data_IF_813010356184
#
_entry.id   IF_813010356184
#
_cell.length_a   1.000
_cell.length_b   1.000
_cell.length_c   1.000
_cell.angle_alpha   90.00
_cell.angle_beta   90.00
_cell.angle_gamma   90.00
#
_symmetry.space_group_name_H-M   'P 1'
#
loop_
_entity.id
_entity.type
_entity.pdbx_description
1 polymer ?
#
# COMPACT_ATOMS: atom_id res chain seq x y z
N UNK A 1 9.79 20.54 16.47
CA UNK A 1 10.25 19.56 15.72
C UNK A 1 11.89 19.84 14.72
N UNK A 2 12.32 19.27 13.89
CA UNK A 2 13.29 19.72 12.78
C UNK A 2 12.69 19.68 11.46
N UNK A 3 12.88 20.19 10.63
CA UNK A 3 12.23 20.06 9.11
C UNK A 3 12.96 19.38 8.69
N UNK A 4 12.99 17.84 8.15
CA UNK A 4 13.70 17.34 6.95
C UNK A 4 12.96 17.09 5.59
N UNK A 5 13.37 18.01 4.31
CA UNK A 5 12.83 17.87 3.16
C UNK A 5 13.61 16.33 2.56
N UNK A 6 12.58 15.57 1.60
CA UNK A 6 13.03 14.61 0.29
C UNK A 6 12.32 15.32 -0.78
N UNK A 7 13.62 15.15 -1.57
CA UNK A 7 13.13 15.07 -3.10
C UNK A 7 13.81 14.31 -3.80
N UNK A 8 13.27 13.53 -4.76
CA UNK A 8 13.71 12.63 -5.96
C UNK A 8 14.29 13.71 -6.35
N UNK A 9 15.17 12.67 -6.97
CA UNK A 9 16.53 12.88 -8.39
C UNK A 9 16.00 13.35 -9.62
N UNK A 10 14.69 13.54 -10.06
CA UNK A 10 13.86 13.43 -10.99
C UNK A 10 13.85 12.23 -11.61
N UNK A 11 14.08 10.91 -11.14
CA UNK A 11 13.68 9.54 -11.98
C UNK A 11 12.40 9.45 -12.56
N UNK A 12 11.92 9.56 -13.18
CA UNK A 12 10.18 9.17 -12.95
C UNK A 12 10.21 7.53 -13.35
N UNK A 13 10.77 6.64 -13.60
CA UNK A 13 11.00 4.95 -13.69
C UNK A 13 11.96 4.16 -12.62
N UNK A 14 12.15 5.24 -11.81
CA UNK A 14 12.89 4.84 -10.18
C UNK A 14 11.56 4.43 -9.65
N UNK A 15 11.88 3.92 -8.07
CA UNK A 15 11.09 3.56 -7.04
C UNK A 15 11.93 4.19 -6.11
N UNK A 16 11.15 5.31 -5.38
CA UNK A 16 11.40 5.86 -4.63
C UNK A 16 10.59 5.74 -2.85
N UNK A 17 10.74 4.26 -2.62
CA UNK A 17 9.51 3.32 -2.10
C UNK A 17 10.87 3.34 -0.72
N UNK A 18 12.11 2.69 -0.91
CA UNK A 18 13.09 2.23 0.24
C UNK A 18 13.84 3.55 0.38
N UNK A 19 14.16 4.77 -0.21
CA UNK A 19 14.50 6.09 -0.02
C UNK A 19 13.81 6.82 1.02
N UNK A 20 12.07 6.50 0.64
CA UNK A 20 11.29 6.81 1.54
C UNK A 20 10.84 6.58 2.89
N UNK A 21 10.86 5.33 3.04
CA UNK A 21 11.07 4.60 4.20
C UNK A 21 12.41 4.86 4.87
N UNK A 22 13.49 4.90 4.07
CA UNK A 22 14.47 5.32 5.04
C UNK A 22 14.66 6.55 5.95
N UNK A 23 14.00 7.71 4.83
CA UNK A 23 13.73 8.88 5.53
C UNK A 23 12.50 9.46 7.08
N UNK A 24 11.77 8.12 6.57
CA UNK A 24 10.58 8.33 7.49
C UNK A 24 10.56 7.79 8.61
N UNK A 25 11.95 6.34 8.72
CA UNK A 25 12.79 6.03 10.03
C UNK A 25 13.58 6.96 10.74
N UNK A 26 14.34 7.64 9.64
CA UNK A 26 15.33 8.38 10.43
C UNK A 26 14.48 9.91 10.94
N UNK A 27 13.20 10.29 10.53
CA UNK A 27 12.69 11.17 11.53
C UNK A 27 11.35 10.84 12.35
N UNK A 28 11.47 9.41 12.22
CA UNK A 28 10.21 9.06 13.42
C UNK A 28 11.07 9.93 14.69
N UNK A 29 9.74 10.39 15.48
CA UNK A 29 10.26 10.97 17.08
C UNK A 29 11.18 12.17 16.69
N UNK A 30 11.51 12.72 15.84
CA UNK A 30 12.83 13.54 15.92
C UNK A 30 12.43 14.81 14.90
N UNK A 31 12.02 14.53 13.61
CA UNK A 31 11.75 15.43 12.48
C UNK A 31 10.45 15.60 11.91
N UNK A 32 9.88 16.40 11.50
CA UNK A 32 8.70 16.50 10.21
C UNK A 32 9.55 16.07 8.86
N UNK A 33 9.01 15.15 8.28
CA UNK A 33 9.42 14.97 7.06
C UNK A 33 8.45 15.15 5.91
N UNK A 34 8.83 16.53 4.83
CA UNK A 34 7.99 17.16 3.93
C UNK A 34 8.87 15.99 2.66
N UNK A 35 7.17 15.92 2.07
CA UNK A 35 8.04 15.79 0.70
C UNK A 35 7.23 16.64 -0.15
N UNK A 36 8.45 17.26 -1.24
CA UNK A 36 8.11 18.47 -1.91
C UNK A 36 7.38 17.94 -3.49
N UNK A 37 6.98 19.04 -3.70
CA UNK A 37 6.08 18.93 -5.31
C UNK A 37 7.09 17.64 -6.20
N UNK A 38 6.15 17.06 -6.66
CA UNK A 38 6.96 15.73 -7.58
C UNK A 38 6.22 14.78 -7.48
N UNK A 39 6.34 13.97 -8.74
CA UNK A 39 5.76 12.81 -8.88
C UNK A 39 6.81 11.81 -8.83
N UNK A 40 7.12 11.22 -7.45
CA UNK A 40 7.25 10.00 -6.76
C UNK A 40 7.25 8.49 -6.91
N UNK A 41 7.32 7.70 -8.32
CA UNK A 41 6.59 6.68 -8.81
C UNK A 41 7.52 5.40 -7.33
N UNK A 42 7.00 4.45 -6.80
CA UNK A 42 7.04 3.92 -5.40
C UNK A 42 6.57 2.74 -5.31
N UNK A 43 7.10 2.30 -4.37
CA UNK A 43 6.73 0.69 -3.95
C UNK A 43 6.00 1.05 -2.54
N UNK A 44 5.97 -0.39 -1.93
CA UNK A 44 5.07 -0.01 -1.00
C UNK A 44 5.82 0.89 0.31
N UNK A 45 4.93 2.15 1.27
CA UNK A 45 5.40 2.56 2.11
C UNK A 45 5.19 2.08 3.73
N UNK A 46 5.75 2.27 4.78
CA UNK A 46 5.81 1.72 5.95
C UNK A 46 5.89 2.92 6.78
N UNK A 47 5.01 2.98 7.42
CA UNK A 47 4.97 3.87 8.64
C UNK A 47 5.28 3.55 9.64
N UNK A 48 6.48 4.15 10.12
CA UNK A 48 6.95 3.77 11.59
C UNK A 48 5.54 5.22 12.68
N UNK A 49 5.94 4.28 14.01
CA UNK A 49 5.25 5.63 15.32
C UNK A 49 6.04 6.62 15.37
N UNK A 50 5.71 7.47 15.50
CA UNK A 50 5.25 8.64 15.98
C UNK A 50 6.05 9.73 14.88
N UNK A 51 5.32 8.82 13.72
CA UNK A 51 5.70 10.15 12.20
C UNK A 51 4.79 10.96 12.52
N UNK A 52 5.59 12.37 11.47
CA UNK A 52 4.86 13.53 11.04
C UNK A 52 5.42 13.60 9.95
N UNK A 53 4.28 13.42 8.81
CA UNK A 53 4.52 13.82 7.31
C UNK A 53 4.01 14.76 6.62
N UNK A 54 4.36 15.32 6.00
CA UNK A 54 3.56 16.18 5.01
C UNK A 54 3.73 16.39 3.67
N UNK A 55 2.64 15.85 3.29
CA UNK A 55 2.74 15.82 1.29
C UNK A 55 2.36 17.65 1.29
N UNK A 56 3.59 18.01 0.95
CA UNK A 56 3.29 19.44 0.26
C UNK A 56 2.21 19.40 -0.90
N UNK A 57 1.78 20.53 -1.53
CA UNK A 57 0.96 20.68 -2.59
C UNK A 57 1.92 20.91 -3.93
N UNK A 58 1.32 19.28 -4.90
CA UNK A 58 1.72 18.97 -5.64
C UNK A 58 2.87 18.41 -5.85
N UNK A 59 2.87 17.67 -4.78
CA UNK A 59 3.61 16.11 -4.25
C UNK A 59 2.40 15.47 -4.77
N UNK A 60 3.58 14.09 -4.84
CA UNK A 60 2.05 12.90 -5.82
C UNK A 60 3.02 11.86 -5.18
N UNK A 61 2.74 10.43 -4.59
CA UNK A 61 3.25 9.69 -4.39
C UNK A 61 2.39 8.43 -5.30
N UNK A 62 3.19 7.99 -5.95
CA UNK A 62 2.52 7.20 -7.63
C UNK A 62 2.61 5.61 -7.44
N UNK A 63 2.27 4.58 -6.66
CA UNK A 63 2.19 3.60 -6.37
C UNK A 63 2.54 2.89 -7.81
N UNK A 64 3.66 2.20 -8.05
CA UNK A 64 3.71 0.88 -8.89
C UNK A 64 2.89 -0.15 -9.09
N UNK A 65 2.37 -0.11 -10.19
CA UNK A 65 1.79 -1.27 -10.70
C UNK A 65 2.39 -2.48 -11.00
N UNK A 66 3.29 -3.29 -10.30
CA UNK A 66 3.74 -3.96 -10.49
C UNK A 66 3.60 -5.47 -9.27
N UNK A 67 3.39 -6.27 -9.89
CA UNK A 67 2.67 -7.44 -8.38
C UNK A 67 4.10 -8.26 -7.58
N UNK A 68 5.18 -7.99 -8.32
CA UNK A 68 5.95 -8.91 -7.48
C UNK A 68 7.23 -7.71 -6.41
N UNK A 69 6.87 -6.33 -6.54
CA UNK A 69 7.29 -5.36 -5.52
C UNK A 69 6.22 -5.51 -3.88
N UNK A 70 5.17 -6.11 -3.76
CA UNK A 70 4.32 -5.94 -2.91
C UNK A 70 4.48 -7.58 -2.20
N UNK A 71 5.39 -7.61 -1.70
CA UNK A 71 5.40 -9.16 -1.37
C UNK A 71 4.22 -9.45 0.16
N UNK A 72 4.17 -10.49 0.87
CA UNK A 72 3.13 -10.94 1.56
C UNK A 72 3.15 -10.18 3.04
N UNK A 73 2.26 -9.87 3.55
CA UNK A 73 2.65 -9.08 5.17
C UNK A 73 1.10 -10.01 5.63
N UNK A 74 0.75 -10.25 7.06
CA UNK A 74 0.10 -10.99 7.60
C UNK A 74 -0.94 -9.85 8.06
N UNK A 75 -2.13 -9.59 7.72
CA UNK A 75 -3.30 -8.87 7.58
C UNK A 75 -4.75 -9.48 7.66
N UNK A 76 -5.57 -8.31 7.67
CA UNK A 76 -6.96 -9.08 7.41
C UNK A 76 -7.62 -8.66 5.67
N UNK A 77 -8.31 -9.65 5.51
CA UNK A 77 -8.87 -9.36 4.03
C UNK A 77 -10.67 -9.98 4.05
N UNK A 78 -11.44 -8.83 4.17
CA UNK A 78 -12.92 -8.50 4.47
C UNK A 78 -13.05 -9.49 5.64
N UNK A 79 -12.27 -8.86 6.77
CA UNK A 79 -12.57 -9.62 8.35
C UNK A 79 -11.56 -10.99 8.29
N UNK A 80 -11.12 -11.85 7.51
CA UNK A 80 -10.78 -12.65 7.50
C UNK A 80 -8.94 -12.72 7.81
N UNK A 81 -8.10 -12.86 8.70
CA UNK A 81 -6.68 -13.06 9.17
C UNK A 81 -5.86 -13.66 7.64
N UNK A 82 -5.15 -13.38 7.49
CA UNK A 82 -4.39 -13.98 5.71
C UNK A 82 -3.09 -13.60 5.47
N UNK A 83 -2.69 -14.11 4.92
CA UNK A 83 -1.26 -13.31 4.35
C UNK A 83 -1.82 -12.54 2.96
N UNK A 84 -1.57 -11.12 2.90
CA UNK A 84 -2.18 -10.43 1.41
C UNK A 84 -1.29 -10.18 1.11
N UNK A 85 -0.98 -9.26 -0.35
CA UNK A 85 -0.24 -8.22 -0.63
C UNK A 85 -0.13 -7.18 0.36
N UNK A 86 0.94 -6.86 0.53
CA UNK A 86 1.63 -5.57 1.14
C UNK A 86 0.52 -4.18 0.65
N UNK A 87 0.32 -3.14 1.82
CA UNK A 87 -0.59 -2.46 1.12
C UNK A 87 0.56 -1.23 0.46
N UNK A 88 0.17 -0.58 -0.34
CA UNK A 88 0.65 0.73 -0.81
C UNK A 88 1.27 1.32 0.45
N UNK A 89 0.67 2.20 1.09
CA UNK A 89 0.52 3.02 2.44
C UNK A 89 0.08 1.99 3.65
N UNK A 90 1.16 2.13 4.23
CA UNK A 90 0.96 0.68 5.19
C UNK A 90 0.99 1.30 6.94
N UNK A 91 0.11 1.77 7.53
CA UNK A 91 0.08 1.86 9.07
C UNK A 91 -0.19 0.83 9.71
N UNK A 92 0.81 -0.20 10.60
CA UNK A 92 0.27 -1.65 11.37
C UNK A 92 1.36 -1.15 12.36
N UNK A 93 0.65 -1.45 13.79
CA UNK A 93 1.24 -1.72 15.01
C UNK A 93 1.47 -1.02 15.13
N UNK A 94 1.39 0.31 15.01
CA UNK A 94 2.29 1.64 15.74
C UNK A 94 1.15 2.98 15.97
N UNK A 95 1.95 3.20 16.93
CA UNK A 95 1.26 5.08 17.40
C UNK A 95 1.65 6.31 16.97
N UNK A 96 0.82 7.24 17.05
CA UNK A 96 0.88 8.68 17.19
C UNK A 96 1.70 9.08 15.71
N UNK A 97 0.82 9.04 14.58
CA UNK A 97 1.04 9.30 13.48
C UNK A 97 0.33 10.29 13.15
N UNK A 98 0.84 11.24 12.16
CA UNK A 98 0.36 12.57 11.91
C UNK A 98 0.76 12.49 10.55
N UNK A 99 -0.20 12.61 9.76
CA UNK A 99 0.11 12.60 7.87
C UNK A 99 -0.68 13.63 7.55
N UNK A 100 -0.49 14.85 6.83
CA UNK A 100 -1.23 15.88 6.29
C UNK A 100 -0.75 16.53 5.14
N UNK A 101 -1.54 17.63 5.23
CA UNK A 101 -0.96 18.28 3.39
C UNK A 101 -1.88 18.35 2.67
N UNK A 102 -1.84 18.52 1.08
CA UNK A 102 -2.47 19.07 0.20
C UNK A 102 -2.18 17.97 -1.18
N UNK A 103 -1.19 16.68 -0.95
CA UNK A 103 -0.40 16.11 -1.55
C UNK A 103 -1.49 14.69 -2.25
N UNK A 104 -1.04 14.23 -3.14
CA UNK A 104 -1.79 13.19 -3.27
C UNK A 104 -1.37 11.54 -3.75
N UNK A 105 -2.06 10.65 -2.84
CA UNK A 105 -1.62 8.95 -2.96
C UNK A 105 -2.21 8.84 -4.12
N UNK A 106 -1.70 8.32 -5.54
CA UNK A 106 -1.75 7.50 -6.52
C UNK A 106 -1.95 6.34 -6.64
N UNK A 107 -3.16 5.35 -6.27
CA UNK A 107 -2.95 3.66 -6.32
C UNK A 107 -2.26 3.05 -8.12
N UNK A 108 -2.54 3.87 -8.85
CA UNK A 108 -2.47 3.35 -10.57
C UNK A 108 -3.47 1.79 -10.46
N UNK A 109 -4.53 2.11 -10.14
CA UNK A 109 -5.37 0.99 -9.60
C UNK A 109 -6.09 0.06 -11.07
N UNK A 110 -5.50 0.81 -11.75
CA UNK A 110 -6.28 -0.04 -13.56
C UNK A 110 -6.37 -1.15 -13.70
N UNK A 111 -4.56 -1.75 -13.64
CA UNK A 111 -3.81 -3.30 -13.51
C UNK A 111 -4.67 -4.15 -12.93
N UNK A 112 -4.72 -3.56 -11.69
CA UNK A 112 -5.29 -4.52 -10.63
C UNK A 112 -6.85 -4.73 -10.83
N UNK A 113 -7.31 -3.92 -11.67
CA UNK A 113 -9.14 -4.18 -11.86
C UNK A 113 -9.31 -5.02 -12.99
N UNK A 114 -8.24 -4.37 -13.95
CA UNK A 114 -8.19 -5.45 -15.57
C UNK A 114 -7.85 -7.03 -15.11
N UNK A 115 -6.23 -7.17 -14.12
CA UNK A 115 -6.73 -8.59 -13.66
C UNK A 115 -7.84 -8.87 -13.21
N UNK A 116 -8.21 -8.72 -12.43
CA UNK A 116 -9.64 -9.49 -11.42
C UNK A 116 -10.91 -9.30 -12.18
N UNK A 117 -11.22 -8.42 -13.08
CA UNK A 117 -12.11 -8.61 -14.02
C UNK A 117 -12.10 -9.10 -15.15
N UNK A 118 -10.34 -9.83 -15.87
CA UNK A 118 -10.82 -10.78 -16.92
C UNK A 118 -10.64 -11.95 -15.80
N UNK A 119 -10.15 -12.33 -14.81
CA UNK A 119 -10.54 -13.75 -14.08
C UNK A 119 -11.96 -13.87 -13.89
N UNK A 120 -12.70 -12.65 -13.87
CA UNK A 120 -14.52 -12.59 -13.13
C UNK A 120 -14.48 -13.50 -14.86
N UNK A 121 -14.17 -12.67 -15.90
CA UNK A 121 -14.96 -12.83 -16.73
C UNK A 121 -14.76 -14.18 -17.87
N UNK A 122 -13.24 -14.56 -17.64
CA UNK A 122 -13.01 -16.13 -17.92
C UNK A 122 -13.39 -17.23 -17.31
N UNK A 123 -14.58 -16.99 -16.39
CA UNK A 123 -15.41 -17.95 -15.92
C UNK A 123 -14.52 -18.58 -14.17
N UNK A 124 -13.69 -17.87 -13.83
CA UNK A 124 -13.07 -17.72 -12.42
C UNK A 124 -11.80 -18.93 -12.80
N UNK A 125 -11.46 -19.08 -13.52
CA UNK A 125 -10.32 -20.48 -13.23
C UNK A 125 -9.96 -20.56 -11.88
N UNK A 126 -10.11 -21.77 -11.34
CA UNK A 126 -9.51 -21.73 -10.10
C UNK A 126 -7.86 -22.40 -9.88
N UNK A 127 -7.46 -21.84 -8.81
CA UNK A 127 -6.06 -22.00 -8.63
C UNK A 127 -4.84 -21.23 -9.30
N UNK A 128 -3.94 -21.20 -8.32
CA UNK A 128 -2.83 -19.87 -8.88
C UNK A 128 -2.20 -20.54 -9.89
N UNK A 129 -1.39 -19.30 -10.55
CA UNK A 129 -0.89 -19.45 -11.89
C UNK A 129 0.19 -18.57 -12.13
N UNK A 130 0.33 -17.34 -11.35
CA UNK A 130 1.55 -17.18 -11.45
C UNK A 130 2.61 -17.07 -9.81
N UNK A 131 3.80 -16.68 -10.05
CA UNK A 131 4.95 -17.13 -8.71
C UNK A 131 3.75 -16.11 -7.55
N UNK A 132 3.11 -15.33 -7.52
CA UNK A 132 3.23 -14.48 -6.70
C UNK A 132 2.01 -14.93 -6.43
N UNK A 133 1.18 -15.44 -7.15
CA UNK A 133 -0.27 -16.38 -6.46
C UNK A 133 0.09 -17.69 -6.16
N UNK A 134 1.10 -18.10 -6.70
CA UNK A 134 1.29 -19.69 -5.82
C UNK A 134 2.20 -19.38 -4.65
N UNK A 135 2.89 -18.31 -3.96
CA UNK A 135 3.54 -18.03 -3.40
C UNK A 135 1.75 -17.56 -2.00
N UNK A 136 0.95 -16.94 -2.43
CA UNK A 136 0.11 -16.30 -1.57
C UNK A 136 -0.55 -17.68 -1.04
N UNK A 137 -1.34 -18.82 -1.88
CA UNK A 137 -1.87 -19.63 -1.96
C UNK A 137 -1.02 -20.59 -1.15
N UNK A 138 0.42 -20.66 -0.05
CA UNK A 138 1.25 -21.38 -0.15
C UNK A 138 0.99 -20.89 1.40
N UNK A 139 1.45 -19.63 2.01
CA UNK A 139 1.02 -18.77 2.73
C UNK A 139 -0.32 -19.14 3.34
N UNK A 140 -1.18 -19.02 2.57
CA UNK A 140 -2.65 -19.38 3.18
C UNK A 140 -3.21 -20.34 2.85
N UNK A 141 -2.92 -21.53 3.95
CA UNK A 141 -4.00 -23.22 3.65
C UNK A 141 -5.03 -23.17 3.73
N UNK A 142 -5.56 -23.66 3.50
CA UNK A 142 -6.97 -23.70 3.31
C UNK A 142 -7.78 -22.28 2.97
N UNK A 143 -7.28 -21.55 1.70
CA UNK A 143 -7.78 -20.85 1.83
C UNK A 143 -8.99 -20.74 0.72
N UNK A 144 -8.93 -21.89 -0.14
CA UNK A 144 -10.50 -22.47 -1.02
C UNK A 144 -11.61 -22.52 -0.19
N UNK A 145 -11.46 -22.77 1.63
CA UNK A 145 -12.19 -23.12 2.11
C UNK A 145 -12.65 -21.94 3.51
N UNK A 146 -12.43 -20.37 2.90
CA UNK A 146 -12.24 -19.62 3.55
C UNK A 146 -13.39 -18.89 3.86
N UNK A 147 -14.39 -18.28 4.77
CA UNK A 147 -15.34 -17.41 4.30
C UNK A 147 -15.26 -16.05 3.98
N UNK A 148 -15.88 -15.73 3.41
CA UNK A 148 -16.20 -14.25 3.11
C UNK A 148 -15.75 -14.22 1.64
N UNK A 149 -15.30 -12.76 1.44
CA UNK A 149 -14.76 -12.29 -0.03
C UNK A 149 -13.36 -13.01 -0.40
N UNK A 150 -12.27 -13.10 0.25
CA UNK A 150 -11.40 -13.99 0.45
C UNK A 150 -11.49 -15.54 -0.06
N UNK A 151 -12.37 -16.54 0.74
CA UNK A 151 -12.43 -17.66 0.45
C UNK A 151 -12.30 -18.11 -1.00
N UNK A 152 -11.77 -19.34 -1.17
CA UNK A 152 -11.61 -19.64 -2.83
C UNK A 152 -11.26 -18.76 -3.77
N UNK A 153 -10.82 -17.82 -3.59
CA UNK A 153 -10.36 -16.67 -4.57
C UNK A 153 -9.15 -16.56 -4.66
N UNK A 154 -8.08 -17.31 -5.39
CA UNK A 154 -6.41 -16.83 -4.94
C UNK A 154 -6.20 -15.50 -5.53
N UNK A 155 -6.88 -14.90 -6.55
CA UNK A 155 -6.66 -13.60 -7.17
C UNK A 155 -6.79 -12.11 -6.52
N UNK A 156 -7.53 -12.71 -5.59
CA UNK A 156 -8.09 -11.71 -4.55
C UNK A 156 -6.89 -11.00 -3.15
N UNK A 157 -6.06 -11.66 -3.35
CA UNK A 157 -4.56 -11.62 -2.35
C UNK A 157 -3.43 -10.87 -3.36
N UNK A 158 -3.84 -10.62 -4.36
CA UNK A 158 -3.20 -10.06 -5.19
C UNK A 158 -3.71 -8.17 -5.95
N UNK A 159 -4.42 -7.69 -4.59
CA UNK A 159 -4.69 -6.37 -4.86
C UNK A 159 -4.20 -5.43 -3.79
N UNK A 160 -2.93 -4.89 -3.74
CA UNK A 160 -2.65 -4.29 -2.57
C UNK A 160 -3.78 -2.97 -2.40
N UNK A 161 -4.14 -3.27 -1.09
CA UNK A 161 -5.31 -1.90 -0.26
C UNK A 161 -4.21 -1.03 -0.36
N UNK A 162 -4.72 0.56 -1.22
CA UNK A 162 -3.67 2.02 -1.05
C UNK A 162 -3.42 2.37 -0.02
N UNK A 163 -4.41 2.06 0.75
CA UNK A 163 -3.77 2.79 2.11
C UNK A 163 -5.02 1.69 3.34
N UNK A 164 -3.77 1.04 4.14
CA UNK A 164 -4.62 0.15 5.51
C UNK A 164 -3.88 0.70 6.72
N UNK A 165 -4.65 0.93 7.74
CA UNK A 165 -4.48 0.86 9.18
C UNK A 165 -4.57 -0.21 9.78
N UNK A 166 -4.02 -0.69 10.82
CA UNK A 166 -4.13 -1.82 11.65
C UNK A 166 -3.49 -2.43 12.76
N UNK A 167 -4.31 -2.59 13.97
CA UNK A 167 -3.82 -2.76 14.96
C UNK A 167 -3.12 -1.48 15.36
N UNK A 168 -3.11 -0.32 15.11
CA UNK A 168 -3.23 1.24 15.44
C UNK A 168 -3.64 2.09 16.09
N UNK A 169 -2.52 3.19 16.99
CA UNK A 169 -3.50 4.21 17.85
C UNK A 169 -3.27 5.34 17.57
N UNK A 170 -3.88 6.45 17.54
CA UNK A 170 -3.41 7.89 17.47
C UNK A 170 -2.87 8.43 16.35
N UNK A 171 -3.83 7.83 15.13
CA UNK A 171 -3.49 8.01 13.69
C UNK A 171 -4.07 8.85 13.41
N UNK A 172 -3.22 9.99 12.54
CA UNK A 172 -4.37 11.09 12.00
C UNK A 172 -3.85 11.58 10.29
N UNK A 173 -4.77 11.44 9.55
CA UNK A 173 -4.72 11.56 7.76
C UNK A 173 -5.50 12.81 7.94
N UNK A 174 -4.98 13.74 7.39
CA UNK A 174 -6.12 15.03 7.02
C UNK A 174 -5.18 15.72 5.55
N UNK A 175 -5.82 16.13 4.82
CA UNK A 175 -5.80 16.91 3.64
C UNK A 175 -5.30 16.47 1.92
N UNK A 176 -5.00 15.12 2.50
CA UNK A 176 -4.58 14.67 1.55
C UNK A 176 -5.48 13.75 0.54
N UNK A 177 -5.12 13.79 -0.57
CA UNK A 177 -5.82 13.12 -1.82
C UNK A 177 -5.78 11.74 -2.65
N UNK A 178 -6.40 11.14 -2.04
CA UNK A 178 -6.51 9.53 -2.01
C UNK A 178 -6.97 9.27 -3.71
N UNK A 179 -6.52 8.92 -4.33
CA UNK A 179 -7.27 8.31 -5.91
C UNK A 179 -6.89 6.71 -6.91
N UNK A 180 -7.03 6.57 -7.44
CA UNK A 180 -6.69 5.27 -8.46
C UNK A 180 -6.50 4.12 -7.71
N UNK A 181 -7.84 4.19 -6.57
CA UNK A 181 -7.42 2.89 -5.41
C UNK A 181 -7.29 1.69 -6.56
N UNK A 182 -6.84 0.49 -5.73
CA UNK A 182 -6.69 -0.80 -6.48
C UNK A 182 -7.99 -1.72 -5.69
N UNK A 183 -8.11 -1.36 -4.91
CA UNK A 183 -9.39 -1.93 -3.89
C UNK A 183 -10.47 -1.06 -3.46
N UNK A 184 -11.85 -0.81 -3.65
CA UNK A 184 -12.78 -0.34 -3.37
C UNK A 184 -13.71 -1.09 -2.49
N UNK A 185 -13.81 -0.97 -0.93
CA UNK A 185 -14.34 -1.57 0.24
C UNK A 185 -15.68 0.05 0.26
N UNK A 186 -16.95 -0.62 -0.31
CA UNK A 186 -17.82 0.38 0.23
C UNK A 186 -18.68 -0.29 1.00
#
# INVERSE_FOLDING_TARGET
MDRVVFRGNGDRFGNYGPEINKALKGCAGKAVLYIEKGVYPTGPIDIPSHTRLVLEEGAELSFIDDFSIYGPVETWWEGVPCWAMHPCFFISEVEDVVIEGSGILRGNGKKWWDYILNWKNTGRVAGPETKEELLFASLNKGYEDQPGGGGGRPKQFLRPPLLQINKSKDVVIRGITVTELSLIHI
#
